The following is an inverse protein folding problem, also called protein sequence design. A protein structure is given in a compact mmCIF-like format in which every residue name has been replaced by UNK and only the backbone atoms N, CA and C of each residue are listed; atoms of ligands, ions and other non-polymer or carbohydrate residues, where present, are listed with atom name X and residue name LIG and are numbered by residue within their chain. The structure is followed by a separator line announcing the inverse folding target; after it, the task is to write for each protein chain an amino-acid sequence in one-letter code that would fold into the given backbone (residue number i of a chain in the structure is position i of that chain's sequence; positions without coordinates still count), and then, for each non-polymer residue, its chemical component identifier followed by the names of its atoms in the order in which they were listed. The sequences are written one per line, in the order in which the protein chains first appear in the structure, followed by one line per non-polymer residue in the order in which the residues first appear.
data_IF_223181285760
#
_entry.id   IF_223181285760
#
_cell.length_a   1.000
_cell.length_b   1.000
_cell.length_c   1.000
_cell.angle_alpha   90.00
_cell.angle_beta   90.00
_cell.angle_gamma   90.00
#
_symmetry.space_group_name_H-M   'P 1'
#
loop_
_entity.id
_entity.type
_entity.pdbx_description
1 polymer ?
#
# COMPACT_ATOMS: atom_id res chain seq x y z
N UNK A 1 -52.99 38.85 30.02
CA UNK A 1 -53.24 37.68 29.81
C UNK A 1 -51.82 37.27 28.71
N UNK A 2 -50.46 37.43 29.50
CA UNK A 2 -49.47 37.36 28.23
C UNK A 2 -48.67 36.09 27.95
N UNK A 3 -49.14 35.73 26.41
CA UNK A 3 -48.92 33.81 26.64
C UNK A 3 -47.63 34.43 25.87
N UNK A 4 -46.33 33.49 27.07
CA UNK A 4 -44.91 33.03 26.61
C UNK A 4 -44.95 32.25 25.80
N UNK A 5 -44.31 32.88 24.91
CA UNK A 5 -43.67 31.91 23.39
C UNK A 5 -42.40 31.03 23.90
N UNK A 6 -42.31 29.87 24.19
CA UNK A 6 -41.02 28.98 24.37
C UNK A 6 -40.59 28.86 22.70
N UNK A 7 -39.56 29.61 22.42
CA UNK A 7 -38.95 29.01 21.52
C UNK A 7 -37.95 27.84 21.37
N UNK A 8 -38.24 26.54 21.24
CA UNK A 8 -37.42 25.34 21.26
C UNK A 8 -36.32 25.04 20.34
N UNK A 9 -35.11 25.78 21.17
CA UNK A 9 -33.82 25.57 20.00
C UNK A 9 -33.82 24.34 19.78
N UNK A 10 -33.46 23.64 18.65
CA UNK A 10 -33.12 22.54 18.49
C UNK A 10 -31.69 22.55 18.10
N UNK A 11 -30.47 21.69 18.82
CA UNK A 11 -29.24 21.76 18.23
C UNK A 11 -29.13 20.57 17.66
N UNK A 12 -29.03 21.07 16.79
CA UNK A 12 -28.23 19.85 15.24
C UNK A 12 -26.92 19.50 15.92
N UNK A 13 -27.12 18.66 16.80
CA UNK A 13 -25.56 17.96 16.72
C UNK A 13 -25.30 17.91 15.27
N UNK A 14 -24.54 18.56 14.66
CA UNK A 14 -23.29 17.58 13.71
C UNK A 14 -22.96 16.58 13.91
N UNK A 15 -22.92 15.48 13.84
CA UNK A 15 -22.36 14.12 14.25
C UNK A 15 -21.31 14.46 13.06
N UNK A 16 -19.65 14.59 12.98
CA UNK A 16 -18.58 14.61 12.22
C UNK A 16 -18.22 13.11 12.06
N UNK A 17 -19.04 12.39 11.31
CA UNK A 17 -18.60 11.40 10.80
C UNK A 17 -17.14 10.82 10.54
N UNK A 18 -16.46 10.48 11.42
CA UNK A 18 -15.15 10.03 11.29
C UNK A 18 -15.35 8.86 10.20
N UNK A 19 -15.04 9.21 8.95
CA UNK A 19 -15.35 8.13 8.31
C UNK A 19 -14.47 6.49 8.36
N UNK A 20 -15.25 5.70 8.04
CA UNK A 20 -15.24 4.61 8.14
C UNK A 20 -14.26 3.97 7.99
N UNK A 21 -12.91 4.37 8.36
CA UNK A 21 -11.52 3.82 8.16
C UNK A 21 -10.98 2.09 7.94
N UNK A 22 -11.99 1.60 9.09
CA UNK A 22 -11.91 0.26 9.24
C UNK A 22 -12.20 -0.52 7.39
N UNK A 23 -13.27 0.31 6.73
CA UNK A 23 -13.26 -0.69 5.56
C UNK A 23 -11.98 -0.31 4.54
N UNK A 24 -11.91 0.77 4.45
CA UNK A 24 -10.53 1.52 3.80
C UNK A 24 -9.14 0.29 4.00
N UNK A 25 -9.32 -0.06 5.45
CA UNK A 25 -7.64 -0.11 5.86
C UNK A 25 -8.19 -1.91 5.72
N UNK A 26 -8.93 -2.44 5.65
CA UNK A 26 -9.17 -4.17 5.32
C UNK A 26 -8.83 -4.28 3.77
N UNK A 27 -9.64 -2.77 2.84
CA UNK A 27 -9.88 -2.77 1.19
C UNK A 27 -7.98 -3.20 1.11
N UNK A 28 -7.51 -2.23 1.49
CA UNK A 28 -5.76 -1.92 1.82
C UNK A 28 -5.00 -2.58 1.98
N UNK A 29 -5.44 -3.73 2.71
CA UNK A 29 -4.90 -4.44 3.54
C UNK A 29 -4.58 -5.66 2.52
N UNK A 30 -6.03 -6.38 2.07
CA UNK A 30 -6.24 -7.16 1.10
C UNK A 30 -5.47 -6.86 -0.57
N UNK A 31 -5.54 -5.48 -0.68
CA UNK A 31 -4.39 -5.69 -1.88
C UNK A 31 -3.30 -5.44 -1.90
N UNK A 32 -2.66 -5.24 -0.63
CA UNK A 32 -1.38 -5.53 -0.21
C UNK A 32 -1.07 -6.91 -0.44
N UNK A 33 -1.41 -8.00 0.21
CA UNK A 33 -1.34 -9.04 0.35
C UNK A 33 -1.37 -9.48 -0.96
N UNK A 34 -2.90 -9.18 -1.86
CA UNK A 34 -2.51 -9.73 -3.18
C UNK A 34 -1.85 -9.36 -3.90
N UNK A 35 -1.08 -8.24 -3.92
CA UNK A 35 -0.04 -8.00 -4.68
C UNK A 35 1.29 -8.47 -4.46
N UNK A 36 1.58 -8.84 -3.13
CA UNK A 36 2.90 -9.23 -2.81
C UNK A 36 2.79 -10.35 -2.54
N UNK A 37 1.61 -11.28 -3.07
CA UNK A 37 1.67 -12.82 -3.62
C UNK A 37 1.77 -13.23 -4.91
N UNK A 38 1.30 -12.11 -5.83
CA UNK A 38 2.10 -11.87 -6.96
C UNK A 38 3.69 -11.54 -6.87
N UNK A 39 4.07 -10.94 -5.89
CA UNK A 39 5.54 -10.37 -6.24
C UNK A 39 6.24 -11.85 -5.74
N UNK A 40 6.27 -12.47 -4.82
CA UNK A 40 6.78 -13.84 -4.03
C UNK A 40 6.61 -14.64 -5.05
N UNK A 41 5.55 -15.05 -6.29
CA UNK A 41 5.34 -15.51 -7.46
C UNK A 41 5.69 -15.45 -8.88
N UNK A 42 6.67 -14.48 -8.59
CA UNK A 42 6.72 -13.91 -9.75
C UNK A 42 7.32 -14.36 -10.68
N UNK A 43 8.25 -15.86 -10.15
CA UNK A 43 8.90 -16.52 -11.08
C UNK A 43 8.37 -17.70 -11.56
N UNK A 44 6.72 -17.90 -11.34
CA UNK A 44 5.57 -18.32 -11.83
C UNK A 44 4.78 -17.44 -13.57
N UNK A 45 4.47 -18.43 -14.08
CA UNK A 45 3.79 -18.26 -15.18
C UNK A 45 2.45 -16.97 -14.72
N UNK A 46 2.38 -15.80 -15.28
CA UNK A 46 1.46 -14.85 -15.26
C UNK A 46 1.62 -14.38 -14.19
N UNK A 47 2.52 -14.59 -13.12
CA UNK A 47 2.44 -13.91 -11.82
C UNK A 47 2.85 -12.62 -11.91
N UNK A 48 4.22 -12.18 -12.68
CA UNK A 48 4.80 -10.64 -12.58
C UNK A 48 3.77 -9.84 -13.51
N UNK A 49 3.00 -10.30 -14.28
CA UNK A 49 2.19 -9.54 -15.32
C UNK A 49 1.12 -9.30 -13.80
N UNK A 50 0.30 -10.40 -13.38
CA UNK A 50 -0.21 -9.89 -12.07
C UNK A 50 0.21 -8.81 -11.21
N UNK A 51 1.43 -9.11 -10.94
CA UNK A 51 2.26 -8.10 -10.25
C UNK A 51 2.00 -6.66 -10.80
N UNK A 52 2.39 -6.80 -11.89
CA UNK A 52 2.24 -5.15 -12.68
C UNK A 52 1.20 -4.52 -12.53
N UNK A 53 0.12 -5.43 -12.82
CA UNK A 53 -1.39 -4.82 -13.13
C UNK A 53 -1.61 -4.11 -11.77
N UNK A 54 -1.22 -4.26 -10.77
CA UNK A 54 -1.18 -3.06 -9.77
C UNK A 54 -0.41 -1.91 -9.87
N UNK A 55 -0.16 -1.32 -10.55
CA UNK A 55 1.31 -0.17 -10.29
C UNK A 55 0.47 0.32 -11.79
N UNK A 56 0.07 1.76 -11.80
CA UNK A 56 0.15 3.22 -12.84
C UNK A 56 1.09 3.04 -13.82
N UNK A 57 1.05 3.33 -15.03
CA UNK A 57 1.97 3.10 -15.78
C UNK A 57 3.02 3.81 -15.80
N UNK A 58 2.93 4.96 -15.08
CA UNK A 58 3.40 6.41 -14.85
C UNK A 58 3.91 6.17 -13.30
N UNK A 59 4.19 4.95 -12.44
CA UNK A 59 4.38 4.85 -11.48
C UNK A 59 5.87 5.38 -11.23
N UNK A 60 5.98 6.19 -9.91
CA UNK A 60 7.27 6.58 -9.48
C UNK A 60 7.92 5.61 -8.22
N UNK A 61 8.57 5.05 -8.81
CA UNK A 61 9.02 4.55 -7.24
C UNK A 61 10.62 4.85 -6.28
N UNK A 62 10.56 5.35 -5.93
CA UNK A 62 11.96 5.51 -4.72
C UNK A 62 12.49 4.59 -3.90
N UNK A 63 13.73 3.94 -4.01
CA UNK A 63 14.13 3.01 -3.83
C UNK A 63 15.75 3.56 -3.17
N UNK A 64 15.74 3.54 -1.61
CA UNK A 64 17.23 4.31 -1.01
C UNK A 64 18.53 3.92 -1.12
N UNK A 65 18.75 2.55 -1.48
CA UNK A 65 19.62 1.63 -2.42
C UNK A 65 19.63 1.89 -3.88
N UNK A 66 18.77 1.66 -4.40
CA UNK A 66 18.39 1.72 -6.03
C UNK A 66 18.25 2.80 -6.75
N UNK A 67 17.74 4.12 -6.07
CA UNK A 67 17.57 5.44 -6.86
C UNK A 67 15.92 5.57 -7.51
N UNK A 68 16.13 5.97 -7.94
CA UNK A 68 14.26 6.18 -9.01
C UNK A 68 14.07 5.08 -10.32
N UNK A 69 13.05 4.72 -9.89
CA UNK A 69 12.41 4.32 -11.22
C UNK A 69 11.49 5.42 -11.59
N UNK A 70 10.91 5.58 -12.89
CA UNK A 70 10.13 6.66 -13.62
C UNK A 70 8.85 5.48 -14.51
N UNK A 71 8.83 4.24 -14.32
CA UNK A 71 7.76 3.57 -15.00
C UNK A 71 7.56 2.11 -14.52
N UNK A 72 6.54 2.04 -14.91
CA UNK A 72 5.90 0.31 -14.35
C UNK A 72 6.99 -0.98 -15.37
N UNK A 73 7.06 -0.47 -16.28
CA UNK A 73 7.91 -1.40 -16.78
C UNK A 73 9.90 -1.60 -17.08
N UNK A 74 10.18 -0.72 -16.65
CA UNK A 74 11.33 -0.29 -16.07
C UNK A 74 11.69 -1.47 -14.22
N UNK A 75 10.49 -0.69 -13.87
CA UNK A 75 10.11 -1.46 -12.22
C UNK A 75 9.71 -3.07 -12.41
N UNK A 76 9.71 -3.54 -13.37
CA UNK A 76 8.45 -4.64 -13.69
C UNK A 76 9.96 -5.67 -13.94
N UNK A 77 10.62 -4.76 -14.76
CA UNK A 77 12.30 -5.16 -15.33
C UNK A 77 13.29 -5.78 -14.63
N UNK A 78 13.47 -4.83 -13.65
CA UNK A 78 14.20 -4.79 -12.57
C UNK A 78 13.56 -5.90 -11.83
N UNK A 79 12.56 -5.73 -11.32
CA UNK A 79 12.08 -6.94 -10.15
C UNK A 79 12.56 -7.91 -10.96
N UNK A 80 12.08 -8.40 -12.23
CA UNK A 80 12.50 -9.64 -12.57
C UNK A 80 13.76 -10.58 -12.97
N UNK A 81 14.44 -9.35 -12.56
CA UNK A 81 15.72 -9.44 -12.98
C UNK A 81 16.64 -10.18 -11.81
N UNK A 82 16.19 -8.99 -10.69
CA UNK A 82 16.64 -8.94 -9.16
C UNK A 82 16.11 -9.77 -8.32
N UNK A 83 14.75 -10.07 -8.24
CA UNK A 83 13.82 -10.57 -7.15
C UNK A 83 13.51 -11.71 -7.64
N UNK A 84 12.55 -12.32 -8.86
CA UNK A 84 11.63 -13.13 -9.16
C UNK A 84 12.57 -14.63 -8.77
N UNK A 85 12.32 -15.45 -7.95
CA UNK A 85 12.76 -16.80 -7.87
C UNK A 85 13.69 -16.42 -6.73
N UNK A 86 14.36 -15.50 -6.03
CA UNK A 86 15.45 -15.16 -5.32
C UNK A 86 14.86 -14.66 -3.64
N UNK A 87 14.04 -13.85 -4.04
CA UNK A 87 13.43 -13.20 -2.65
C UNK A 87 12.19 -13.59 -2.65
N UNK A 88 11.82 -13.35 -1.76
CA UNK A 88 9.96 -13.13 -1.13
C UNK A 88 9.66 -11.90 0.13
N UNK A 89 9.08 -11.47 -0.02
CA UNK A 89 8.42 -10.03 1.02
C UNK A 89 7.67 -10.59 2.10
N UNK A 90 7.58 -10.45 3.07
CA UNK A 90 6.68 -10.47 3.93
C UNK A 90 6.37 -9.61 4.57
N UNK A 91 5.12 -8.41 4.80
CA UNK A 91 4.48 -7.68 5.83
C UNK A 91 4.86 -7.94 7.16
N UNK A 92 5.44 -7.19 7.88
CA UNK A 92 5.61 -7.29 9.63
C UNK A 92 4.49 -7.05 10.05
N UNK A 93 4.20 -7.94 10.73
CA UNK A 93 2.96 -7.77 11.51
C UNK A 93 2.22 -6.70 12.40
N UNK A 94 1.01 -5.89 12.24
CA UNK A 94 0.40 -5.04 12.71
C UNK A 94 1.39 -3.45 12.13
N UNK A 95 2.55 -3.50 11.21
CA UNK A 95 2.87 -2.29 11.08
C UNK A 95 2.42 -2.01 9.78
N UNK A 96 1.48 -2.44 9.25
CA UNK A 96 0.31 -1.69 8.23
C UNK A 96 -0.75 -0.51 8.65
N UNK A 97 -0.48 0.60 8.00
CA UNK A 97 -1.18 1.62 8.85
C UNK A 97 -1.88 2.22 7.18
N UNK A 98 -3.17 2.37 7.28
CA UNK A 98 -3.69 3.35 6.17
C UNK A 98 -4.31 4.15 6.40
N UNK A 99 -3.82 5.60 5.46
CA UNK A 99 -4.67 6.71 5.71
C UNK A 99 -5.67 7.37 4.62
N UNK A 100 -6.37 7.51 4.57
CA UNK A 100 -7.83 8.19 3.33
C UNK A 100 -7.11 9.31 2.85
N UNK A 101 -7.16 9.52 1.49
CA UNK A 101 -6.72 11.12 1.00
C UNK A 101 -8.07 11.10 0.36
N UNK A 102 -8.43 12.30 0.40
CA UNK A 102 -9.85 13.09 -0.50
C UNK A 102 -9.99 12.83 -1.57
N UNK A 103 -10.78 11.96 -2.21
CA UNK A 103 -11.43 11.89 -3.55
C UNK A 103 -10.17 11.46 -4.61
N UNK A 104 -9.38 10.24 -3.69
CA UNK A 104 -8.32 10.01 -4.27
C UNK A 104 -8.23 8.75 -4.48
N UNK A 105 -7.81 8.43 -3.01
CA UNK A 105 -7.37 6.47 -2.27
C UNK A 105 -6.66 6.89 -1.12
N UNK A 106 -5.72 6.33 -1.16
CA UNK A 106 -4.58 6.17 0.24
C UNK A 106 -3.48 6.24 0.30
N UNK A 107 -3.14 6.28 1.49
CA UNK A 107 -1.70 6.37 1.58
C UNK A 107 -1.63 4.96 2.50
N UNK A 108 -0.89 4.04 2.33
CA UNK A 108 -0.22 2.94 2.67
C UNK A 108 0.97 3.25 3.42
N UNK A 109 1.38 2.71 4.81
CA UNK A 109 2.97 2.63 5.55
C UNK A 109 2.83 1.70 6.24
N UNK A 110 4.40 0.81 6.58
CA UNK A 110 4.38 -0.12 7.21
C UNK A 110 5.99 -0.55 6.94
N UNK A 111 6.60 -1.93 7.46
CA UNK A 111 7.71 -2.25 7.60
C UNK A 111 7.54 -3.57 6.90
N UNK A 112 8.37 -3.83 6.36
CA UNK A 112 8.53 -5.06 5.85
C UNK A 112 10.00 -5.89 5.69
N UNK A 113 9.74 -7.14 5.59
CA UNK A 113 11.31 -8.00 5.83
C UNK A 113 11.38 -9.00 4.09
N UNK A 114 12.60 -8.95 3.59
CA UNK A 114 13.02 -9.58 2.72
C UNK A 114 13.92 -11.28 2.98
N UNK A 115 13.47 -12.08 2.54
CA UNK A 115 13.23 -13.37 3.10
C UNK A 115 14.52 -14.36 1.69
N UNK A 116 15.16 -14.84 1.47
CA UNK A 116 15.36 -15.73 0.01
C UNK A 116 15.12 -16.68 0.04
N UNK A 117 14.53 -16.96 -1.10
CA UNK A 117 13.76 -18.50 -1.49
C UNK A 117 14.46 -19.33 -1.06
N UNK A 118 14.05 -20.50 -0.45
CA UNK A 118 14.39 -21.67 -0.07
C UNK A 118 15.38 -21.38 1.05
N UNK A 119 15.26 -20.27 1.87
CA UNK A 119 16.04 -20.38 2.79
C UNK A 119 15.39 -19.83 4.11
N UNK A 120 15.47 -20.09 5.56
CA UNK A 120 15.23 -19.73 6.34
C UNK A 120 15.49 -18.28 6.79
N UNK A 121 16.39 -17.57 6.67
CA UNK A 121 16.68 -16.27 6.72
C UNK A 121 15.85 -14.89 5.99
N UNK A 122 15.75 -14.34 6.77
CA UNK A 122 15.08 -12.66 6.55
C UNK A 122 16.23 -11.67 6.47
N UNK A 123 17.22 -11.32 5.96
CA UNK A 123 18.21 -10.63 6.11
C UNK A 123 17.70 -9.59 6.38
N UNK A 124 16.85 -8.69 5.11
CA UNK A 124 16.50 -7.15 5.10
C UNK A 124 15.49 -6.79 5.80
N UNK A 125 15.35 -5.77 6.48
CA UNK A 125 14.02 -5.31 6.91
C UNK A 125 13.88 -3.65 6.64
N UNK A 126 12.81 -2.74 5.82
CA UNK A 126 12.60 -1.47 5.17
C UNK A 126 11.39 -1.10 5.14
N UNK A 127 11.53 -0.01 5.78
CA UNK A 127 10.12 0.58 5.62
C UNK A 127 9.23 0.75 4.63
N UNK A 128 8.21 0.81 3.96
CA UNK A 128 7.61 1.24 3.05
C UNK A 128 6.24 2.78 3.02
N UNK A 129 6.11 3.27 2.05
CA UNK A 129 5.08 3.54 1.62
C UNK A 129 4.63 3.88 0.21
N UNK A 130 3.12 3.25 -0.12
CA UNK A 130 2.50 3.29 -1.02
C UNK A 130 1.72 4.55 -1.12
N UNK A 131 1.17 5.02 -2.20
CA UNK A 131 0.21 5.75 -2.70
C UNK A 131 -0.53 5.05 -3.21
N UNK A 132 -2.43 4.98 -3.11
CA UNK A 132 -2.97 3.65 -3.81
C UNK A 132 -4.06 4.58 -3.93
N UNK A 133 -4.19 4.93 -5.59
CA UNK A 133 -5.22 5.79 -6.25
C UNK A 133 -6.49 5.20 -6.52
N UNK A 134 -7.96 5.19 -6.65
CA UNK A 134 -8.99 4.90 -7.10
C UNK A 134 -9.47 5.59 -7.76
N UNK A 135 -9.56 4.44 -9.41
CA UNK A 135 -9.89 5.59 -10.36
C UNK A 135 -10.84 4.54 -10.87
N UNK A 136 -11.91 5.06 -11.74
CA UNK A 136 -13.20 4.06 -11.91
C UNK A 136 -13.14 2.72 -11.11
N UNK A 137 -13.22 2.67 -10.50
CA UNK A 137 -13.35 1.49 -9.24
C UNK A 137 -12.12 0.17 -9.32
N UNK A 138 -10.92 0.76 -10.10
CA UNK A 138 -9.78 0.01 -9.98
C UNK A 138 -8.92 0.99 -8.79
N UNK A 139 -8.07 0.25 -8.28
CA UNK A 139 -7.13 0.54 -7.30
C UNK A 139 -5.72 0.25 -7.92
N UNK A 140 -4.92 1.34 -7.75
CA UNK A 140 -3.46 1.03 -8.93
C UNK A 140 -2.69 2.07 -7.28
N UNK A 141 -1.24 1.31 -7.47
CA UNK A 141 -0.02 2.34 -6.71
C UNK A 141 0.41 3.05 -7.69
N UNK A 142 0.50 4.73 -7.51
CA UNK A 142 0.54 5.70 -8.19
C UNK A 142 2.59 6.16 -7.73
N UNK A 143 2.88 5.67 -6.15
CA UNK A 143 4.10 5.91 -6.26
C UNK A 143 4.47 4.91 -4.80
N UNK A 144 5.68 4.22 -4.94
CA UNK A 144 6.10 3.41 -3.81
C UNK A 144 7.61 3.81 -3.38
N UNK A 145 7.57 4.19 -2.31
CA UNK A 145 8.64 4.44 -1.73
C UNK A 145 9.41 2.88 -0.54
N UNK A 146 10.34 2.85 -0.74
CA UNK A 146 10.88 1.81 -0.26
C UNK A 146 12.46 2.27 0.32
N UNK A 147 12.17 2.30 1.77
CA UNK A 147 13.62 3.22 2.73
C UNK A 147 14.28 2.68 4.16
N UNK A 148 14.66 3.01 4.49
CA UNK A 148 15.54 2.38 5.83
C UNK A 148 15.89 1.30 5.76
N UNK A 149 16.89 0.65 4.88
CA UNK A 149 17.32 -0.75 4.26
C UNK A 149 18.49 -0.74 5.19
N UNK A 150 18.35 -1.95 6.65
CA UNK A 150 19.00 -2.42 7.17
C UNK A 150 18.75 -3.95 7.46
N UNK A 151 19.78 -4.41 7.65
CA UNK A 151 20.17 -5.38 8.25
C UNK A 151 18.80 -6.02 9.24
N UNK A 152 17.95 -7.01 9.07
CA UNK A 152 17.12 -7.59 10.27
C UNK A 152 17.69 -8.83 11.50
N UNK A 153 18.29 -8.42 12.02
CA UNK A 153 19.01 -8.79 13.39
C UNK A 153 17.95 -9.65 14.23
#
# INVERSE_FOLDING_TARGET
MMKKLIMLLCVLAGGAHAADNTGLTATVAKLDAEMFDAFNHCDKPGQLDKYASYFDSHIEFYHDNGGVTWTRDVMIAQTKAHVCGKYRRELVAGSLKVSPVKDFGAIATGSHIFCQVGGNKCEGIAEFTLIWRLRDGVWQVTRALSYGHRANN
#
